data_IF_631616818302
#
_entry.id   IF_631616818302
#
_cell.length_a   1.000
_cell.length_b   1.000
_cell.length_c   1.000
_cell.angle_alpha   90.00
_cell.angle_beta   90.00
_cell.angle_gamma   90.00
#
_symmetry.space_group_name_H-M   'P 1'
#
loop_
_entity.id
_entity.type
_entity.pdbx_description
1 polymer ?
#
# COMPACT_ATOMS: atom_id res chain seq x y z
N UNK A 1 24.01 6.51 12.49
CA UNK A 1 22.90 6.00 11.22
C UNK A 1 21.40 6.11 12.13
N UNK A 2 20.31 6.97 11.32
CA UNK A 2 19.26 7.43 12.38
C UNK A 2 18.63 5.85 12.58
N UNK A 3 18.27 5.38 13.08
CA UNK A 3 17.41 4.31 13.58
C UNK A 3 15.82 4.28 13.04
N UNK A 4 15.26 3.73 12.61
CA UNK A 4 13.58 3.48 11.90
C UNK A 4 13.04 3.48 13.11
N UNK A 5 11.98 4.27 13.05
CA UNK A 5 10.62 4.56 13.99
C UNK A 5 9.15 4.04 14.00
N UNK A 6 9.48 3.29 12.57
CA UNK A 6 8.40 2.50 12.22
C UNK A 6 8.40 1.38 11.45
N UNK A 7 7.16 0.12 11.89
CA UNK A 7 7.25 -1.12 11.15
C UNK A 7 6.41 -0.76 9.73
N UNK A 8 7.04 -1.00 8.47
CA UNK A 8 6.41 -0.77 7.11
C UNK A 8 5.58 -2.36 6.51
N UNK A 9 4.19 -2.03 6.76
CA UNK A 9 3.30 -2.97 5.88
C UNK A 9 3.70 -2.78 4.41
N UNK A 10 3.96 -3.34 3.63
CA UNK A 10 4.06 -2.45 1.77
C UNK A 10 2.99 -3.04 1.25
N UNK A 11 1.74 -3.03 1.31
CA UNK A 11 1.24 -3.95 0.66
C UNK A 11 0.54 -3.36 -0.91
N UNK A 12 0.31 -4.15 -1.56
CA UNK A 12 -0.33 -3.85 -3.51
C UNK A 12 -1.16 -4.43 -3.06
N UNK A 13 -2.38 -4.01 -3.95
CA UNK A 13 -3.90 -4.22 -4.25
C UNK A 13 -3.99 -4.05 -5.57
N UNK A 14 -4.59 -4.81 -6.23
CA UNK A 14 -4.66 -5.81 -7.58
C UNK A 14 -5.64 -7.30 -8.00
N UNK A 15 -6.00 -7.37 -8.93
CA UNK A 15 -6.17 -8.82 -9.04
C UNK A 15 -5.54 -9.75 -9.40
N UNK A 16 -5.92 -10.79 -8.71
CA UNK A 16 -5.10 -12.57 -8.97
C UNK A 16 -5.40 -12.65 -10.68
N UNK A 17 -4.46 -13.94 -11.06
CA UNK A 17 -4.93 -14.15 -12.55
C UNK A 17 -6.23 -14.47 -12.66
N UNK A 18 -6.74 -14.13 -13.89
CA UNK A 18 -6.02 -13.61 -14.93
C UNK A 18 -5.63 -12.32 -14.99
N UNK A 19 -6.30 -11.49 -14.56
CA UNK A 19 -6.60 -10.18 -14.54
C UNK A 19 -5.24 -9.25 -13.73
N UNK A 20 -4.02 -10.28 -13.57
CA UNK A 20 -2.70 -9.37 -12.57
C UNK A 20 -1.86 -8.53 -13.37
N UNK A 21 -2.34 -9.22 -15.10
CA UNK A 21 -1.45 -7.56 -15.34
C UNK A 21 -2.47 -6.72 -16.11
N UNK A 22 -3.46 -6.36 -15.85
CA UNK A 22 -4.19 -5.86 -15.64
C UNK A 22 -3.66 -3.69 -15.35
N UNK A 23 -4.35 -2.76 -15.78
CA UNK A 23 -4.43 -1.40 -14.92
C UNK A 23 -4.84 -1.02 -13.64
N UNK A 24 -5.79 -2.04 -13.85
CA UNK A 24 -6.49 -2.28 -12.28
C UNK A 24 -5.32 -2.84 -11.23
N UNK A 25 -4.64 -3.46 -11.85
CA UNK A 25 -3.04 -4.47 -11.20
C UNK A 25 -1.69 -3.67 -10.85
N UNK A 26 -2.19 -2.07 -11.11
CA UNK A 26 -0.73 -1.56 -11.63
C UNK A 26 -0.22 -1.32 -9.78
N UNK A 27 -0.88 -1.51 -9.21
CA UNK A 27 0.03 -1.54 -7.25
C UNK A 27 0.83 -2.44 -7.41
N UNK A 28 0.57 -3.88 -8.18
CA UNK A 28 1.38 -5.35 -8.13
C UNK A 28 2.39 -5.33 -9.01
N UNK A 29 2.10 -4.26 -10.47
CA UNK A 29 3.21 -4.01 -11.33
C UNK A 29 4.37 -3.11 -10.86
N UNK A 30 3.73 -2.28 -9.99
CA UNK A 30 4.71 -1.25 -9.19
C UNK A 30 5.70 -1.94 -8.29
N UNK A 31 4.99 -2.68 -7.31
CA UNK A 31 5.15 -3.75 -6.03
C UNK A 31 6.68 -4.66 -6.76
N UNK A 32 6.37 -4.82 -8.02
CA UNK A 32 7.55 -6.07 -8.52
C UNK A 32 8.80 -5.04 -9.01
N UNK A 33 8.59 -3.82 -9.41
CA UNK A 33 10.07 -3.16 -9.64
C UNK A 33 10.13 -2.49 -8.28
N UNK A 34 9.58 -2.30 -7.62
CA UNK A 34 9.96 -1.62 -6.11
C UNK A 34 10.27 -2.99 -5.20
N UNK A 35 10.21 -4.14 -5.17
CA UNK A 35 10.77 -5.13 -4.21
C UNK A 35 12.17 -5.43 -4.79
N UNK A 36 12.72 -5.54 -5.60
CA UNK A 36 14.28 -5.52 -5.64
C UNK A 36 15.37 -4.22 -5.10
N UNK A 37 14.33 -3.33 -4.59
CA UNK A 37 15.03 -2.18 -4.64
C UNK A 37 15.34 -1.81 -3.17
N UNK A 38 14.27 -2.06 -2.42
CA UNK A 38 13.97 -1.88 -0.93
C UNK A 38 15.47 -2.39 -0.06
N UNK A 39 15.68 -3.81 -0.82
CA UNK A 39 17.03 -4.00 0.52
C UNK A 39 18.22 -3.67 0.50
N UNK A 40 18.64 -3.02 -0.49
CA UNK A 40 19.60 -2.11 -0.98
C UNK A 40 19.35 -0.69 -0.51
N UNK A 41 18.26 -0.36 -0.17
CA UNK A 41 17.94 1.32 -0.24
C UNK A 41 17.41 1.44 1.22
N UNK A 42 16.98 0.07 2.17
CA UNK A 42 16.75 0.48 3.50
C UNK A 42 17.81 -0.59 4.75
N UNK A 43 18.29 0.19 5.28
CA UNK A 43 19.66 -0.41 5.97
C UNK A 43 18.73 -0.93 6.88
N UNK A 44 19.41 -2.56 7.14
CA UNK A 44 19.13 -3.52 8.12
C UNK A 44 17.23 -4.09 8.00
N UNK A 45 17.06 -4.68 7.19
CA UNK A 45 15.90 -4.73 6.70
C UNK A 45 14.51 -5.28 6.64
N UNK A 46 15.42 -6.07 7.19
CA UNK A 46 14.14 -7.51 7.55
C UNK A 46 13.43 -7.85 8.42
N UNK A 47 13.90 -6.75 9.57
CA UNK A 47 12.74 -6.73 10.65
C UNK A 47 12.11 -5.42 10.42
N UNK A 48 11.88 -4.13 10.01
CA UNK A 48 11.45 -3.13 9.64
C UNK A 48 10.22 -3.04 8.51
N UNK A 49 9.94 -3.73 7.15
CA UNK A 49 9.13 -3.77 6.65
C UNK A 49 8.81 -5.17 6.36
N UNK A 50 7.66 -5.38 5.56
CA UNK A 50 7.44 -6.34 4.35
C UNK A 50 6.56 -6.25 3.74
N UNK A 51 6.94 -7.34 2.85
CA UNK A 51 5.90 -6.77 1.03
C UNK A 51 5.22 -7.68 0.87
N UNK A 52 3.66 -7.48 1.04
CA UNK A 52 2.31 -8.55 0.61
C UNK A 52 1.80 -7.88 -0.73
N UNK A 53 1.58 -9.06 -1.53
CA UNK A 53 0.32 -8.86 -2.72
C UNK A 53 -0.94 -9.26 -2.06
N UNK A 54 -2.29 -8.79 -2.59
CA UNK A 54 -3.46 -9.17 -2.43
C UNK A 54 -3.26 -10.32 -3.31
N UNK A 55 -3.98 -11.67 -2.95
CA UNK A 55 -3.81 -13.02 -3.44
C UNK A 55 -4.94 -13.11 -4.58
N UNK A 56 -6.01 -12.10 -4.08
CA UNK A 56 -6.99 -12.16 -4.09
C UNK A 56 -8.04 -11.10 -5.57
N UNK A 57 -9.18 -11.27 -5.85
CA UNK A 57 -9.75 -10.04 -6.50
C UNK A 57 -9.79 -8.61 -5.72
N UNK A 58 -9.59 -7.60 -6.46
CA UNK A 58 -9.42 -6.43 -5.78
C UNK A 58 -10.47 -6.15 -4.79
N UNK A 59 -11.60 -5.98 -4.43
CA UNK A 59 -12.91 -5.96 -3.37
C UNK A 59 -12.46 -6.84 -2.59
N UNK A 60 -11.97 -7.83 -2.29
CA UNK A 60 -12.02 -9.09 -1.39
C UNK A 60 -10.15 -8.74 -0.65
N UNK A 61 -9.58 -7.82 -0.55
CA UNK A 61 -8.60 -7.88 -0.46
C UNK A 61 -8.40 -7.18 1.30
N UNK A 62 -9.59 -6.45 1.38
CA UNK A 62 -9.11 -5.83 2.85
C UNK A 62 -8.90 -6.98 3.92
N UNK A 63 -9.96 -7.97 4.24
CA UNK A 63 -9.86 -8.96 4.95
C UNK A 63 -8.58 -9.92 5.10
N UNK A 64 -8.12 -10.31 3.97
CA UNK A 64 -6.36 -11.03 3.83
C UNK A 64 -5.46 -9.79 4.31
N UNK A 65 -5.75 -8.52 3.87
CA UNK A 65 -4.32 -7.57 4.24
C UNK A 65 -4.32 -7.63 5.25
N UNK A 66 -4.84 -7.05 6.36
CA UNK A 66 -5.57 -6.35 7.72
C UNK A 66 -4.74 -7.74 8.71
N UNK A 67 -5.60 -9.12 8.06
CA UNK A 67 -5.43 -10.07 9.19
C UNK A 67 -3.67 -10.27 9.00
N UNK A 68 -3.23 -10.04 7.80
CA UNK A 68 -1.07 -10.42 7.37
C UNK A 68 -0.83 -9.34 8.25
N UNK A 69 -1.40 -8.27 7.47
CA UNK A 69 -0.33 -7.26 8.52
C UNK A 69 -0.49 -7.19 10.25
N UNK A 70 -1.51 -7.39 10.78
CA UNK A 70 -2.04 -7.41 12.27
C UNK A 70 -1.02 -9.02 12.76
N UNK A 71 -0.91 -10.20 11.57
CA UNK A 71 -0.03 -11.09 12.43
C UNK A 71 1.53 -10.82 12.16
N UNK A 72 1.68 -9.99 11.21
CA UNK A 72 3.55 -9.72 11.10
C UNK A 72 3.41 -8.63 11.99
N UNK A 73 3.10 -7.44 12.08
CA UNK A 73 3.35 -6.29 12.94
C UNK A 73 3.67 -6.66 14.81
N UNK A 74 2.54 -7.68 15.18
CA UNK A 74 2.72 -8.44 16.39
C UNK A 74 4.01 -9.13 16.48
N UNK A 75 4.05 -10.41 15.54
CA UNK A 75 5.33 -10.60 15.54
C UNK A 75 6.93 -9.70 15.29
N UNK A 76 6.68 -8.73 14.63
CA UNK A 76 7.87 -7.69 14.74
C UNK A 76 8.15 -6.82 15.96
N UNK A 77 7.19 -6.86 16.65
CA UNK A 77 7.11 -5.84 17.91
C UNK A 77 7.65 -6.53 18.47
N UNK A 78 6.95 -8.16 18.99
CA UNK A 78 7.91 -8.70 19.83
C UNK A 78 9.04 -9.28 19.74
N UNK A 79 9.14 -9.11 18.71
CA UNK A 79 11.25 -9.68 18.03
C UNK A 79 12.27 -7.96 18.34
N UNK A 80 11.25 -6.98 18.01
CA UNK A 80 11.94 -5.77 18.42
C UNK A 80 12.10 -5.62 20.00
N UNK A 81 11.48 -5.67 21.10
CA UNK A 81 10.78 -5.90 22.01
C UNK A 81 11.92 -6.49 22.86
N UNK A 82 12.33 -7.88 22.29
CA UNK A 82 13.56 -8.96 23.16
C UNK A 82 14.72 -8.45 22.58
N UNK A 83 14.99 -7.79 21.52
CA UNK A 83 16.06 -7.67 20.86
C UNK A 83 16.63 -6.13 21.55
N UNK A 84 16.01 -4.83 21.79
CA UNK A 84 16.32 -3.74 21.92
C UNK A 84 15.79 -3.24 23.72
N UNK A 85 15.30 -3.78 24.33
CA UNK A 85 14.81 -3.24 25.68
C UNK A 85 15.02 -4.23 26.68
N UNK A 86 15.69 -3.57 27.72
CA UNK A 86 15.71 -3.61 28.89
C UNK A 86 14.87 -2.80 29.69
N UNK A 87 14.29 -1.18 29.33
CA UNK A 87 13.85 -0.36 29.67
C UNK A 87 12.82 -0.02 29.30
N UNK A 88 12.06 0.38 27.61
CA UNK A 88 11.31 1.11 27.39
C UNK A 88 10.26 0.01 26.24
N UNK A 89 9.06 -0.13 26.68
CA UNK A 89 8.08 -1.18 26.13
C UNK A 89 7.01 -0.17 25.08
N UNK A 90 7.95 0.58 24.26
CA UNK A 90 6.87 1.21 23.42
C UNK A 90 6.63 0.50 22.16
N UNK A 91 5.49 -0.31 22.12
CA UNK A 91 5.90 -0.80 20.43
C UNK A 91 5.94 0.23 19.60
N UNK A 92 6.79 -0.16 18.13
CA UNK A 92 7.12 0.48 17.34
C UNK A 92 5.87 0.72 16.46
N UNK A 93 5.25 1.85 15.98
CA UNK A 93 4.01 1.77 15.24
C UNK A 93 3.96 1.73 14.00
N UNK A 94 3.16 1.12 13.52
CA UNK A 94 2.81 0.43 12.18
C UNK A 94 2.38 1.67 11.11
N UNK A 95 3.05 1.57 10.07
CA UNK A 95 2.23 2.22 9.01
C UNK A 95 1.78 1.08 7.50
N UNK A 96 0.59 1.19 7.86
CA UNK A 96 0.28 0.54 5.94
C UNK A 96 0.74 1.04 4.84
N UNK A 97 1.45 0.89 3.86
CA UNK A 97 1.39 0.96 2.75
C UNK A 97 1.04 1.06 1.82
N UNK A 98 -0.08 1.15 0.81
CA UNK A 98 -1.16 0.60 -0.07
C UNK A 98 -0.45 1.14 -1.60
N UNK A 99 0.10 0.93 -2.07
CA UNK A 99 0.07 0.73 -3.57
C UNK A 99 -1.36 0.26 -4.17
N UNK A 100 -1.89 1.30 -5.15
CA UNK A 100 -2.97 0.99 -6.11
C UNK A 100 -3.16 1.57 -6.82
N UNK A 101 -3.64 1.74 -8.02
CA UNK A 101 -4.18 2.55 -9.08
C UNK A 101 -4.94 3.76 -8.79
N UNK A 102 -4.61 4.65 -9.61
CA UNK A 102 -5.21 5.72 -9.80
C UNK A 102 -5.49 6.44 -11.02
N UNK A 103 -6.79 6.57 -11.21
CA UNK A 103 -7.78 6.90 -12.01
C UNK A 103 -6.99 8.17 -12.55
N UNK A 104 -7.25 9.00 -11.64
CA UNK A 104 -7.15 10.72 -11.88
C UNK A 104 -5.59 10.97 -11.87
N UNK A 105 -5.31 10.06 -11.87
CA UNK A 105 -3.12 10.66 -12.37
C UNK A 105 -2.66 10.61 -13.38
N UNK A 106 -2.27 10.99 -14.63
CA UNK A 106 -1.78 11.22 -15.60
C UNK A 106 -0.94 9.82 -15.33
N UNK A 107 -0.38 8.92 -16.57
CA UNK A 107 0.36 7.44 -16.74
C UNK A 107 1.30 7.38 -16.21
N UNK A 108 2.22 6.63 -14.92
CA UNK A 108 3.28 7.02 -14.52
C UNK A 108 3.38 7.86 -13.29
N UNK A 109 2.32 8.84 -12.86
CA UNK A 109 2.46 10.19 -11.82
C UNK A 109 2.28 9.28 -11.28
N UNK A 110 2.82 9.82 -9.56
CA UNK A 110 2.46 9.14 -8.18
C UNK A 110 1.53 10.18 -7.73
N UNK A 111 0.54 9.53 -6.71
CA UNK A 111 -0.31 10.40 -6.25
C UNK A 111 -0.31 9.79 -4.47
N UNK A 112 0.92 10.65 -3.44
CA UNK A 112 0.65 10.26 -2.40
C UNK A 112 -0.43 11.03 -1.49
N UNK A 113 -1.35 9.63 -0.78
CA UNK A 113 -1.68 10.37 0.44
C UNK A 113 -1.94 9.76 1.61
N UNK A 114 -2.26 10.27 3.07
CA UNK A 114 -1.94 9.63 4.10
C UNK A 114 -3.47 10.08 5.08
N UNK A 115 -3.51 8.75 5.46
CA UNK A 115 -4.80 8.71 6.01
C UNK A 115 -6.08 8.13 5.19
N UNK A 116 -7.21 7.99 5.49
CA UNK A 116 -8.44 6.93 4.88
C UNK A 116 -9.27 7.74 4.41
N UNK A 117 -10.67 7.30 4.35
CA UNK A 117 -11.33 7.75 3.77
C UNK A 117 -12.04 9.35 4.38
N UNK A 118 -11.64 9.59 5.41
CA UNK A 118 -12.20 10.99 6.26
C UNK A 118 -11.03 11.98 5.82
N UNK A 119 -10.09 11.63 4.98
CA UNK A 119 -9.32 12.69 4.80
C UNK A 119 -9.27 12.93 3.09
N UNK A 120 -9.94 12.06 1.91
CA UNK A 120 -10.06 12.01 1.05
C UNK A 120 -10.85 10.84 0.39
N UNK A 121 -11.54 11.03 -0.92
CA UNK A 121 -12.22 10.57 -1.22
C UNK A 121 -11.99 8.76 -1.73
N UNK A 122 -12.34 7.34 -1.97
CA UNK A 122 -12.06 6.67 -2.34
C UNK A 122 -12.40 6.49 -3.70
N UNK A 123 -13.72 7.71 -4.06
CA UNK A 123 -13.33 7.55 -5.89
C UNK A 123 -13.73 6.19 -6.20
N UNK A 124 -14.94 5.30 -5.15
CA UNK A 124 -15.23 3.99 -5.92
C UNK A 124 -14.38 2.87 -6.11
N UNK A 125 -13.25 3.55 -5.60
CA UNK A 125 -11.81 2.12 -5.96
C UNK A 125 -12.17 1.09 -4.68
N UNK A 126 -12.56 -0.06 -5.79
CA UNK A 126 -13.37 -1.30 -4.05
C UNK A 126 -12.35 -1.95 -3.55
N UNK A 127 -11.28 -1.74 -3.78
CA UNK A 127 -9.93 -2.50 -2.78
C UNK A 127 -9.86 -1.45 -1.44
N UNK A 128 -9.53 -0.16 -2.57
CA UNK A 128 -9.62 0.59 -0.70
C UNK A 128 -10.60 0.48 -0.16
N UNK A 129 -11.83 0.15 -1.00
CA UNK A 129 -13.01 0.60 0.26
C UNK A 129 -13.01 -0.45 1.41
N UNK A 130 -12.44 -2.00 0.79
CA UNK A 130 -12.52 -3.32 1.24
C UNK A 130 -11.47 -3.23 2.19
N UNK A 131 -10.52 -2.85 1.92
CA UNK A 131 -9.36 -2.27 3.21
C UNK A 131 -10.20 -1.39 4.19
N UNK A 132 -10.06 -0.47 4.30
CA UNK A 132 -10.78 0.75 4.91
C UNK A 132 -12.38 0.30 6.08
N UNK A 133 -12.67 -0.39 5.31
CA UNK A 133 -13.93 -1.10 5.99
C UNK A 133 -13.96 -2.14 6.97
N UNK A 134 -12.58 -2.87 6.67
CA UNK A 134 -12.10 -4.43 7.27
C UNK A 134 -11.38 -3.44 8.64
N UNK A 135 -10.52 -2.47 8.42
CA UNK A 135 -9.74 -1.56 9.56
C UNK A 135 -10.66 -1.03 10.58
N UNK A 136 -11.81 -0.65 9.85
CA UNK A 136 -12.67 -0.07 11.01
C UNK A 136 -13.82 -1.06 11.27
N UNK A 137 -13.99 -2.20 10.89
CA UNK A 137 -14.66 -2.90 11.64
C UNK A 137 -14.26 -3.71 12.60
N UNK A 138 -12.48 -4.01 12.40
CA UNK A 138 -11.74 -4.23 13.51
C UNK A 138 -11.34 -3.03 14.58
N UNK A 139 -11.52 -2.05 14.68
CA UNK A 139 -11.44 -0.83 15.30
C UNK A 139 -10.16 -0.32 15.14
N UNK A 140 -9.39 -0.89 14.19
CA UNK A 140 -8.16 -0.06 13.74
C UNK A 140 -7.74 1.09 13.08
N UNK A 141 -8.95 1.57 12.46
CA UNK A 141 -9.33 2.81 11.55
C UNK A 141 -9.85 3.69 12.71
N UNK A 142 -9.25 4.67 13.11
CA UNK A 142 -9.72 5.95 13.99
C UNK A 142 -10.99 6.34 13.52
N UNK A 143 -11.84 6.46 14.80
CA UNK A 143 -13.01 6.85 14.50
C UNK A 143 -12.64 8.54 14.55
N UNK A 144 -14.04 9.46 13.45
CA UNK A 144 -13.24 10.93 13.69
C UNK A 144 -12.95 11.82 14.48
N UNK A 145 -12.05 12.20 14.46
CA UNK A 145 -11.81 13.13 15.68
C UNK A 145 -11.34 12.22 16.72
N UNK A 146 -10.44 11.14 16.89
CA UNK A 146 -9.79 10.45 17.33
C UNK A 146 -8.51 10.45 16.93
N UNK A 147 -7.13 10.30 17.71
CA UNK A 147 -5.76 10.15 17.11
C UNK A 147 -5.73 8.61 17.07
N UNK A 148 -5.07 8.74 15.74
CA UNK A 148 -4.58 7.32 15.25
C UNK A 148 -4.00 6.35 16.28
N UNK A 149 -4.32 5.36 16.41
CA UNK A 149 -3.49 3.70 17.37
C UNK A 149 -2.74 3.98 16.89
N UNK A 150 -1.26 3.45 17.15
CA UNK A 150 -0.39 2.51 16.47
C UNK A 150 -0.60 2.12 15.00
N UNK A 151 -1.35 2.60 14.13
CA UNK A 151 -1.56 2.52 12.72
C UNK A 151 -1.79 3.71 12.23
N UNK A 152 -0.60 4.26 11.07
CA UNK A 152 -0.98 5.16 10.22
C UNK A 152 -1.22 4.22 8.59
N UNK A 153 -2.02 5.00 7.74
CA UNK A 153 -2.07 4.64 6.46
C UNK A 153 -1.49 5.68 5.70
N UNK A 154 -0.79 5.14 4.70
CA UNK A 154 0.16 5.89 3.43
C UNK A 154 -0.50 5.33 1.92
N UNK A 155 -0.85 6.28 1.40
CA UNK A 155 -1.28 5.19 0.06
C UNK A 155 -0.37 5.78 -1.16
N UNK A 156 -0.04 5.21 -1.96
CA UNK A 156 0.60 5.58 -2.79
C UNK A 156 -0.36 4.98 -4.25
N UNK A 157 -0.84 5.77 -4.95
CA UNK A 157 -1.53 5.84 -6.28
C UNK A 157 -0.55 5.81 -7.38
N UNK A 158 -0.35 4.76 -8.07
CA UNK A 158 0.25 4.59 -9.56
C UNK A 158 -0.85 5.24 -10.69
N UNK A 159 -0.87 6.45 -11.03
CA UNK A 159 -1.24 7.34 -12.36
C UNK A 159 -1.46 5.86 -13.27
N UNK A 160 -2.59 5.62 -13.37
CA UNK A 160 -2.94 5.06 -15.00
C UNK A 160 -3.73 5.95 -15.93
N UNK A 161 -3.83 6.87 -15.35
CA UNK A 161 -5.17 7.62 -16.90
C UNK A 161 -6.56 7.29 -16.55
N UNK A 162 -7.27 8.19 -17.52
CA UNK A 162 -8.78 7.73 -17.33
C UNK A 162 -8.87 7.51 -18.88
N UNK A 163 -10.15 6.46 -19.32
CA UNK A 163 -10.81 6.55 -20.42
C UNK A 163 -11.56 7.94 -20.31
N UNK A 164 -11.68 7.86 -22.17
CA UNK A 164 -12.62 9.49 -22.43
C UNK A 164 -14.37 9.48 -21.54
N UNK A 165 -14.66 8.20 -21.38
CA UNK A 165 -16.22 8.06 -21.19
C UNK A 165 -16.17 7.64 -19.69
N UNK A 166 -17.20 8.60 -19.37
CA UNK A 166 -17.42 8.38 -17.28
C UNK A 166 -18.52 6.98 -17.05
N UNK A 167 -18.90 6.03 -18.16
CA UNK A 167 -19.94 4.88 -18.00
C UNK A 167 -18.89 4.35 -17.21
N UNK A 168 -19.83 3.45 -16.73
CA UNK A 168 -19.18 2.34 -15.77
C UNK A 168 -18.88 1.07 -16.30
N UNK A 169 -19.25 0.68 -17.70
CA UNK A 169 -19.70 -0.13 -18.32
C UNK A 169 -17.53 0.03 -19.15
N UNK A 170 -17.33 1.40 -19.46
CA UNK A 170 -15.99 1.92 -20.28
C UNK A 170 -14.88 2.16 -19.31
N UNK A 171 -15.08 2.27 -17.98
CA UNK A 171 -14.30 2.47 -17.16
C UNK A 171 -14.14 0.79 -16.36
N UNK A 172 -14.74 0.35 -16.43
CA UNK A 172 -14.45 -1.36 -16.13
C UNK A 172 -13.63 -1.73 -17.20
N UNK A 173 -14.32 -1.90 -18.61
CA UNK A 173 -13.49 -2.43 -19.64
C UNK A 173 -12.03 -1.97 -19.64
N UNK A 174 -11.78 -0.63 -19.38
CA UNK A 174 -10.41 0.39 -19.44
C UNK A 174 -9.47 -0.43 -18.12
N UNK A 175 -10.19 -0.09 -16.66
CA UNK A 175 -8.78 -1.05 -15.89
C UNK A 175 -8.65 -2.35 -15.71
N UNK A 176 -9.88 -2.99 -16.99
CA UNK A 176 -9.58 -4.58 -16.72
C UNK A 176 -8.59 -4.94 -17.92
N UNK A 177 -8.22 -3.96 -18.82
CA UNK A 177 -7.43 -3.96 -19.91
C UNK A 177 -6.45 -4.08 -19.83
N UNK A 178 -5.70 -5.04 -20.02
CA UNK A 178 -4.24 -5.36 -20.29
C UNK A 178 -3.12 -4.36 -20.44
N UNK A 179 -1.95 -4.36 -19.40
CA UNK A 179 -1.11 -2.94 -20.02
C UNK A 179 -0.93 -3.29 -21.10
N UNK A 180 0.49 -2.19 -21.72
CA UNK A 180 0.74 -2.30 -23.28
C UNK A 180 2.41 -2.16 -22.38
N UNK A 181 3.42 -2.16 -23.04
CA UNK A 181 4.44 -2.06 -22.80
C UNK A 181 5.05 -0.38 -22.31
N UNK A 182 4.44 0.64 -23.10
CA UNK A 182 4.54 1.64 -22.90
C UNK A 182 4.02 2.09 -21.20
N UNK A 183 2.89 1.39 -21.08
CA UNK A 183 1.88 1.35 -19.67
C UNK A 183 3.28 0.86 -18.47
N UNK A 184 3.87 -0.65 -19.00
CA UNK A 184 4.72 -1.03 -18.04
C UNK A 184 6.21 -0.13 -17.78
N UNK A 185 6.61 0.01 -18.64
CA UNK A 185 7.91 0.96 -18.65
C UNK A 185 7.54 1.95 -17.80
N UNK A 186 6.30 2.79 -17.63
CA UNK A 186 6.22 4.08 -17.07
C UNK A 186 5.55 3.71 -15.54
N UNK A 187 5.12 2.03 -15.26
CA UNK A 187 4.82 1.97 -13.74
C UNK A 187 6.00 1.65 -13.08
N UNK A 188 6.99 0.87 -14.08
CA UNK A 188 8.53 0.78 -13.52
C UNK A 188 9.62 2.15 -12.87
N UNK A 189 9.14 2.61 -13.88
CA UNK A 189 10.09 3.78 -13.92
C UNK A 189 9.54 5.01 -12.91
N UNK A 190 8.22 4.49 -11.65
CA UNK A 190 7.99 5.32 -10.08
C UNK A 190 8.84 4.44 -9.75
N UNK A 191 9.47 3.32 -9.46
CA UNK A 191 9.83 2.26 -8.40
C UNK A 191 11.12 2.98 -7.42
N UNK A 192 11.76 4.11 -8.40
CA UNK A 192 12.72 4.69 -7.50
C UNK A 192 12.13 5.87 -6.30
N UNK A 193 11.47 6.80 -7.18
CA UNK A 193 10.19 7.05 -6.45
C UNK A 193 9.61 6.51 -5.12
N UNK A 194 9.27 5.27 -4.89
CA UNK A 194 8.22 4.80 -4.60
C UNK A 194 9.23 4.39 -3.29
N UNK A 195 10.53 3.98 -3.63
CA UNK A 195 11.55 3.34 -2.62
C UNK A 195 12.00 4.75 -1.76
N UNK A 196 12.00 5.51 -2.14
CA UNK A 196 12.27 6.85 -1.57
C UNK A 196 10.93 7.39 -0.61
N UNK A 197 9.99 7.56 -1.44
CA UNK A 197 8.48 7.87 -0.30
C UNK A 197 8.36 6.60 1.20
N UNK A 198 9.03 5.17 0.81
CA UNK A 198 8.56 4.23 1.44
C UNK A 198 9.98 4.35 2.90
N UNK A 199 11.55 5.14 2.20
CA UNK A 199 11.89 5.30 2.79
C UNK A 199 12.36 6.44 3.82
N UNK A 200 11.72 7.43 3.37
CA UNK A 200 11.07 8.55 3.81
C UNK A 200 9.82 8.35 5.08
N UNK A 201 8.68 7.70 5.01
CA UNK A 201 8.15 7.58 5.92
C UNK A 201 8.26 6.22 6.97
N UNK A 202 9.77 5.36 6.73
CA UNK A 202 10.31 4.50 7.58
C UNK A 202 11.04 4.98 8.90
N UNK A 203 11.71 6.27 8.93
CA UNK A 203 12.11 7.31 9.75
C UNK A 203 11.17 8.36 10.05
N UNK A 204 9.84 8.54 9.78
CA UNK A 204 9.09 9.48 10.44
C UNK A 204 8.52 9.29 11.77
#
# INVERSE_FOLDING_TARGET
>A
MTTPRRLLFIASIGNKAPYRKTRHSAGHLVLDAVKPLLTPSLPNTGAFHETWYSPTYMNESGPKLVRQMEKWSTRQNELCTKAYSEDSVTPYPTTLVILHDEMEAPLGKLRVRRGGPESFSLRGHRGLISVCETLRGKGLYPARGKPAVDLSILRIGVGIGRPDSREKGAVSDYVLAPVNEAEMKAYHGTAESVVQIIGEELYR
#
